data_IF_454504983899
#
_entry.id   IF_454504983899
#
_cell.length_a   1.000
_cell.length_b   1.000
_cell.length_c   1.000
_cell.angle_alpha   90.00
_cell.angle_beta   90.00
_cell.angle_gamma   90.00
#
_symmetry.space_group_name_H-M   'P 1'
#
loop_
_entity.id
_entity.type
_entity.pdbx_description
1 polymer ?
#
# COMPACT_ATOMS: atom_id res chain seq x y z
N UNK A 1 26.59 -21.83 -7.76
CA UNK A 1 25.19 -21.52 -7.82
C UNK A 1 24.75 -21.32 -6.69
N UNK A 2 24.21 -20.09 -6.19
CA UNK A 2 24.09 -19.23 -5.36
C UNK A 2 22.30 -20.29 -4.93
N UNK A 3 22.13 -20.88 -3.89
CA UNK A 3 20.93 -21.62 -3.37
C UNK A 3 19.70 -20.47 -3.29
N UNK A 4 19.78 -19.58 -3.40
CA UNK A 4 18.57 -18.47 -3.99
C UNK A 4 18.12 -18.78 -5.17
N UNK A 5 19.00 -19.17 -5.69
CA UNK A 5 18.86 -19.21 -7.49
C UNK A 5 17.69 -20.82 -7.65
N UNK A 6 18.02 -21.44 -7.38
CA UNK A 6 17.78 -23.24 -7.07
C UNK A 6 16.25 -22.81 -6.34
N UNK A 7 15.99 -21.93 -5.40
CA UNK A 7 14.83 -21.99 -4.67
C UNK A 7 13.90 -20.73 -5.68
N UNK A 8 14.71 -19.84 -6.57
CA UNK A 8 13.72 -18.64 -7.43
C UNK A 8 13.35 -19.46 -8.09
N UNK A 9 13.97 -20.80 -9.03
CA UNK A 9 13.75 -21.48 -10.18
C UNK A 9 12.57 -22.44 -9.91
N UNK A 10 12.58 -23.29 -8.35
CA UNK A 10 11.47 -24.44 -8.10
C UNK A 10 10.48 -23.58 -8.00
N UNK A 11 10.19 -22.05 -7.55
CA UNK A 11 9.09 -21.49 -7.12
C UNK A 11 8.33 -21.24 -8.64
N UNK A 12 9.13 -20.77 -9.84
CA UNK A 12 8.30 -20.65 -10.71
C UNK A 12 8.07 -22.10 -11.56
N UNK A 13 8.60 -23.14 -11.88
CA UNK A 13 8.11 -24.17 -11.83
C UNK A 13 6.85 -24.92 -11.18
N UNK A 14 6.80 -24.47 -9.72
CA UNK A 14 5.80 -24.92 -9.27
C UNK A 14 4.43 -23.98 -9.29
N UNK A 15 4.42 -22.96 -9.74
CA UNK A 15 3.68 -21.53 -9.75
C UNK A 15 3.43 -21.99 -11.36
N UNK A 16 3.89 -22.07 -12.57
CA UNK A 16 3.88 -21.95 -13.75
C UNK A 16 4.18 -23.48 -14.52
N UNK A 17 3.82 -23.55 -15.67
CA UNK A 17 3.86 -24.67 -16.10
C UNK A 17 5.45 -24.42 -17.49
N UNK A 18 6.35 -23.99 -16.92
CA UNK A 18 7.62 -23.88 -17.67
C UNK A 18 8.33 -24.75 -17.21
N UNK A 19 8.75 -25.11 -18.80
CA UNK A 19 10.02 -26.12 -18.60
C UNK A 19 11.37 -26.00 -17.51
N UNK A 20 11.96 -26.57 -17.25
CA UNK A 20 13.19 -25.96 -16.38
C UNK A 20 14.57 -25.02 -17.28
N UNK A 21 14.50 -24.97 -18.48
CA UNK A 21 15.10 -24.06 -19.08
C UNK A 21 14.66 -23.37 -19.36
N UNK A 22 13.14 -23.23 -19.83
CA UNK A 22 12.90 -22.18 -20.13
C UNK A 22 12.12 -20.91 -18.52
N UNK A 23 12.21 -21.73 -17.74
CA UNK A 23 12.07 -21.26 -16.53
C UNK A 23 13.44 -20.37 -15.93
N UNK A 24 14.93 -21.24 -16.39
CA UNK A 24 16.01 -20.35 -16.16
C UNK A 24 16.06 -19.24 -16.90
N UNK A 25 15.92 -19.04 -18.63
CA UNK A 25 15.87 -18.16 -19.21
C UNK A 25 15.14 -17.03 -19.31
N UNK A 26 13.61 -17.15 -18.63
CA UNK A 26 12.51 -16.30 -17.95
C UNK A 26 13.44 -15.62 -16.85
N UNK A 27 14.07 -16.52 -16.04
CA UNK A 27 14.49 -15.95 -14.85
C UNK A 27 15.90 -14.95 -14.76
N UNK A 28 16.68 -15.50 -15.50
CA UNK A 28 17.45 -14.58 -15.98
C UNK A 28 17.49 -13.28 -16.77
N UNK A 29 15.92 -12.97 -17.39
CA UNK A 29 15.86 -12.49 -17.97
C UNK A 29 15.46 -11.26 -17.34
N UNK A 30 14.69 -11.60 -16.19
CA UNK A 30 14.52 -10.96 -15.01
C UNK A 30 15.01 -10.28 -13.45
N UNK A 31 16.06 -10.45 -13.80
CA UNK A 31 17.57 -10.97 -13.11
C UNK A 31 17.64 -11.40 -11.85
N UNK A 32 16.70 -12.27 -12.09
CA UNK A 32 16.81 -13.41 -10.53
C UNK A 32 15.33 -13.22 -9.99
N UNK A 33 14.25 -12.20 -10.37
CA UNK A 33 12.65 -11.77 -10.16
C UNK A 33 12.15 -12.95 -9.85
N UNK A 34 11.91 -13.79 -9.34
CA UNK A 34 10.92 -15.21 -9.86
C UNK A 34 9.63 -14.50 -9.93
N UNK A 35 8.99 -13.25 -8.87
CA UNK A 35 8.09 -12.68 -9.13
C UNK A 35 7.80 -12.17 -10.32
N UNK A 36 8.63 -11.31 -10.87
CA UNK A 36 8.26 -10.58 -12.30
C UNK A 36 8.00 -11.93 -13.13
N UNK A 37 8.87 -12.88 -13.47
CA UNK A 37 8.37 -13.58 -14.05
C UNK A 37 6.88 -14.44 -13.83
N UNK A 38 6.69 -15.08 -12.70
CA UNK A 38 5.10 -15.13 -12.21
C UNK A 38 4.46 -14.43 -13.03
N UNK A 39 4.62 -13.21 -12.61
CA UNK A 39 3.56 -11.70 -12.93
C UNK A 39 3.54 -12.12 -14.50
N UNK A 40 4.71 -11.93 -15.42
CA UNK A 40 4.45 -11.88 -16.59
C UNK A 40 3.50 -13.15 -17.00
N UNK A 41 3.92 -14.31 -16.73
CA UNK A 41 3.03 -15.66 -16.87
C UNK A 41 1.76 -15.24 -16.81
N UNK A 42 1.23 -14.54 -15.89
CA UNK A 42 -0.03 -14.74 -15.44
C UNK A 42 -0.84 -13.26 -15.82
N UNK A 43 0.06 -12.79 -16.63
CA UNK A 43 -0.30 -11.35 -17.27
C UNK A 43 -0.59 -10.30 -16.87
N UNK A 44 -0.32 -10.62 -15.43
CA UNK A 44 -0.25 -9.17 -14.51
C UNK A 44 0.89 -8.49 -14.86
N UNK A 45 0.75 -6.77 -15.13
CA UNK A 45 1.57 -5.96 -15.24
C UNK A 45 2.82 -5.52 -14.17
N UNK A 46 3.77 -5.70 -14.38
CA UNK A 46 4.99 -5.75 -13.84
C UNK A 46 5.20 -4.33 -13.33
N UNK A 47 5.48 -3.45 -13.89
CA UNK A 47 4.87 -1.76 -13.67
C UNK A 47 3.15 -1.78 -13.27
N UNK A 48 3.23 -1.32 -11.58
CA UNK A 48 1.62 -0.73 -11.72
C UNK A 48 2.49 0.95 -12.98
N UNK A 49 0.60 0.77 -14.05
CA UNK A 49 0.87 1.79 -14.62
C UNK A 49 0.88 3.19 -14.10
N UNK A 50 1.71 4.65 -14.47
CA UNK A 50 2.12 4.98 -13.97
C UNK A 50 1.18 6.15 -14.59
N UNK A 51 -0.03 6.09 -14.01
CA UNK A 51 -1.29 6.83 -14.80
C UNK A 51 -1.73 6.84 -13.73
N UNK A 52 -1.32 8.53 -12.87
CA UNK A 52 -2.67 8.96 -12.00
C UNK A 52 -2.49 10.13 -13.34
N UNK A 53 -3.23 9.87 -14.57
CA UNK A 53 -3.51 10.94 -14.86
C UNK A 53 -4.77 11.88 -13.68
N UNK A 54 -4.58 13.08 -13.02
CA UNK A 54 -5.05 13.09 -11.96
C UNK A 54 -6.29 14.40 -12.71
N UNK A 55 -7.08 14.02 -13.19
CA UNK A 55 -8.31 15.00 -13.39
C UNK A 55 -7.71 16.49 -12.32
N UNK A 56 -7.93 17.66 -12.78
CA UNK A 56 -7.81 18.91 -11.92
C UNK A 56 -8.45 18.48 -10.73
N UNK A 57 -10.08 18.38 -11.02
CA UNK A 57 -10.90 17.29 -9.26
C UNK A 57 -10.37 16.90 -9.13
N UNK A 58 -9.87 15.67 -9.54
CA UNK A 58 -9.23 14.70 -8.27
C UNK A 58 -7.93 15.33 -7.77
N UNK A 59 -7.23 16.25 -8.39
CA UNK A 59 -6.20 17.33 -7.37
C UNK A 59 -6.33 17.79 -6.51
N UNK A 60 -7.48 18.58 -6.70
CA UNK A 60 -8.42 19.77 -5.54
C UNK A 60 -9.13 18.84 -4.71
N UNK A 61 -9.59 17.66 -4.80
CA UNK A 61 -10.66 16.78 -3.67
C UNK A 61 -8.92 16.31 -2.59
N UNK A 62 -8.12 16.11 -3.46
CA UNK A 62 -7.02 15.60 -3.04
C UNK A 62 -6.24 17.11 -1.61
N UNK A 63 -6.21 17.84 -2.42
CA UNK A 63 -5.68 18.90 -1.39
C UNK A 63 -6.38 19.62 -0.36
N UNK A 64 -8.03 19.73 -0.77
CA UNK A 64 -8.86 19.74 0.13
C UNK A 64 -8.83 18.95 1.28
N UNK A 65 -8.76 17.72 1.35
CA UNK A 65 -8.85 16.31 2.39
C UNK A 65 -7.29 16.90 3.20
N UNK A 66 -6.68 17.06 2.51
CA UNK A 66 -5.35 17.32 2.95
C UNK A 66 -5.64 18.30 4.35
N UNK A 67 -5.93 19.87 3.51
CA UNK A 67 -5.95 20.96 4.65
C UNK A 67 -7.15 20.43 5.74
N UNK A 68 -8.00 20.05 5.41
CA UNK A 68 -9.07 19.25 6.19
C UNK A 68 -8.49 18.33 7.92
N UNK A 69 -7.89 17.64 7.12
CA UNK A 69 -6.80 16.48 8.04
C UNK A 69 -5.81 17.42 8.93
N UNK A 70 -4.88 18.37 8.22
CA UNK A 70 -4.14 19.02 8.85
C UNK A 70 -4.64 20.01 10.03
N UNK A 71 -5.84 20.52 9.87
CA UNK A 71 -6.68 21.42 10.55
C UNK A 71 -7.10 20.79 11.56
N UNK A 72 -8.13 19.78 11.50
CA UNK A 72 -8.37 18.74 12.99
C UNK A 72 -7.33 18.05 13.32
N UNK A 73 -6.01 17.94 12.94
CA UNK A 73 -4.80 17.18 13.80
C UNK A 73 -3.82 18.44 14.52
N UNK A 74 -4.28 20.03 14.33
CA UNK A 74 -3.55 20.88 14.46
C UNK A 74 -4.39 21.52 15.85
N UNK A 75 -5.84 21.57 15.52
CA UNK A 75 -6.90 21.51 17.05
C UNK A 75 -6.82 20.41 17.81
N UNK A 76 -6.67 19.41 17.45
CA UNK A 76 -6.34 18.05 18.44
C UNK A 76 -5.08 18.44 19.13
N UNK A 77 -3.67 18.70 18.78
CA UNK A 77 -2.67 19.22 19.40
C UNK A 77 -2.82 20.38 19.93
N UNK A 78 -3.66 21.42 19.79
CA UNK A 78 -3.97 22.54 20.71
C UNK A 78 -4.29 22.44 21.03
N UNK A 79 -6.06 21.35 21.87
CA UNK A 79 -6.82 20.81 22.69
C UNK A 79 -7.05 19.76 22.76
N UNK A 80 -6.15 19.35 23.73
CA UNK A 80 -5.72 17.38 23.73
C UNK A 80 -7.28 17.56 25.03
N UNK A 81 -7.86 16.55 24.35
CA UNK A 81 -8.51 16.29 24.98
C UNK A 81 -8.38 15.45 26.09
N UNK A 82 -8.31 16.13 27.58
CA UNK A 82 -8.24 15.54 28.66
C UNK A 82 -9.40 14.59 28.72
N UNK A 83 -9.30 13.48 29.50
CA UNK A 83 -10.58 12.70 29.74
C UNK A 83 -11.27 12.86 30.84
N UNK A 84 -10.25 13.40 32.34
CA UNK A 84 -11.08 14.29 32.80
C UNK A 84 -12.08 15.35 32.50
N UNK A 85 -11.57 16.01 31.65
CA UNK A 85 -12.56 17.24 31.31
C UNK A 85 -13.71 17.18 30.59
N UNK A 86 -13.83 16.21 29.95
CA UNK A 86 -14.59 15.38 28.98
C UNK A 86 -16.07 15.11 30.02
N UNK A 87 -15.09 14.46 31.26
CA UNK A 87 -16.18 13.45 32.40
C UNK A 87 -16.57 14.44 32.88
N UNK A 88 -16.42 15.50 33.42
CA UNK A 88 -16.78 16.95 34.21
C UNK A 88 -17.56 17.43 33.26
N UNK A 89 -17.63 17.56 32.33
CA UNK A 89 -18.52 18.49 31.42
C UNK A 89 -20.06 17.70 31.40
N UNK A 90 -20.01 16.37 31.06
CA UNK A 90 -20.76 15.30 30.84
C UNK A 90 -21.61 15.35 32.14
N UNK A 91 -20.80 15.57 33.61
CA UNK A 91 -21.46 15.11 34.65
C UNK A 91 -22.46 16.42 35.11
N UNK A 92 -21.68 17.70 34.89
CA UNK A 92 -22.75 19.28 34.93
C UNK A 92 -23.87 19.43 34.04
N UNK A 93 -24.24 18.69 32.83
CA UNK A 93 -25.20 18.34 31.93
C UNK A 93 -26.18 17.51 32.78
N UNK A 94 -26.30 16.62 33.58
CA UNK A 94 -26.92 15.67 33.67
C UNK A 94 -27.68 16.43 35.63
N UNK A 95 -26.98 17.06 36.00
CA UNK A 95 -27.46 17.52 37.12
C UNK A 95 -28.55 18.39 37.06
N UNK A 96 -28.32 19.81 35.85
CA UNK A 96 -28.81 20.90 35.56
C UNK A 96 -30.25 20.24 34.37
N UNK A 97 -30.74 19.00 34.82
CA UNK A 97 -31.91 18.33 34.01
C UNK A 97 -32.51 17.66 35.40
#
# INVERSE_FOLDING_TARGET
MSEEYANSLSFVMTQTNYDYETAKTKLLLHNGNHINVVKEYMGIPIHKKNQKICSINQEIYKQLRQELDNSMRVYNDAHPINAEDVIDKFGQYKHNS
#
